data_IF_402358272430
#
_entry.id   IF_402358272430
#
_cell.length_a   1.000
_cell.length_b   1.000
_cell.length_c   1.000
_cell.angle_alpha   90.00
_cell.angle_beta   90.00
_cell.angle_gamma   90.00
#
_symmetry.space_group_name_H-M   'P 1'
#
loop_
_entity.id
_entity.type
_entity.pdbx_description
1 polymer ?
#
# COMPACT_ATOMS: atom_id res chain seq x y z
N UNK A 1 -11.76 18.94 12.80
CA UNK A 1 -11.94 18.00 12.86
C UNK A 1 -11.67 17.13 11.38
N UNK A 2 -10.09 16.87 11.05
CA UNK A 2 -9.69 16.65 9.22
C UNK A 2 -10.02 14.87 9.64
N UNK A 3 -11.20 14.61 8.44
CA UNK A 3 -11.23 13.09 8.48
C UNK A 3 -10.00 12.19 7.62
N UNK A 4 -9.22 11.42 8.60
CA UNK A 4 -8.82 10.59 7.86
C UNK A 4 -8.21 10.07 6.92
N UNK A 5 -7.45 10.52 5.73
CA UNK A 5 -7.56 9.36 4.55
C UNK A 5 -7.96 7.94 4.88
N UNK A 6 -8.75 7.17 4.01
CA UNK A 6 -9.17 5.95 4.51
C UNK A 6 -8.68 5.31 3.11
N UNK A 7 -7.81 4.06 2.96
CA UNK A 7 -7.65 3.65 2.15
C UNK A 7 -7.66 2.22 2.07
N UNK A 8 -8.02 1.29 1.23
CA UNK A 8 -8.84 0.13 1.19
C UNK A 8 -8.11 -0.71 0.15
N UNK A 9 -7.45 -1.76 1.25
CA UNK A 9 -6.91 -2.51 0.43
C UNK A 9 -7.85 -4.13 0.49
N UNK A 10 -7.45 -4.75 -0.96
CA UNK A 10 -7.95 -5.93 -0.46
C UNK A 10 -6.85 -6.88 -1.67
N UNK A 11 -6.68 -7.62 -0.19
CA UNK A 11 -5.56 -8.84 -0.47
C UNK A 11 -6.68 -10.19 -0.79
N UNK A 12 -6.42 -10.61 -2.26
CA UNK A 12 -6.60 -11.74 -2.21
C UNK A 12 -5.84 -12.75 -3.04
N UNK A 13 -5.69 -13.39 -1.62
CA UNK A 13 -4.46 -14.56 -1.36
C UNK A 13 -4.92 -16.07 -1.93
N UNK A 14 -4.08 -16.82 -2.53
CA UNK A 14 -4.94 -18.01 -2.82
C UNK A 14 -5.00 -19.07 -1.71
N UNK A 15 -5.06 -18.86 -0.68
CA UNK A 15 -5.48 -19.08 0.99
C UNK A 15 -6.49 -18.31 1.45
N UNK A 16 -7.11 -17.61 0.66
CA UNK A 16 -8.45 -17.06 1.21
C UNK A 16 -8.34 -15.54 0.67
N UNK A 17 -9.92 -15.15 1.08
CA UNK A 17 -9.41 -13.48 0.64
C UNK A 17 -9.49 -12.85 2.01
N UNK A 18 -8.72 -12.45 2.23
CA UNK A 18 -8.09 -11.09 3.38
C UNK A 18 -8.96 -9.69 3.06
N UNK A 19 -9.64 -9.29 3.33
CA UNK A 19 -10.29 -7.82 3.65
C UNK A 19 -9.77 -7.01 4.78
N UNK A 20 -9.03 -6.07 4.13
CA UNK A 20 -8.19 -5.22 5.19
C UNK A 20 -8.50 -3.63 5.63
N UNK A 21 -9.18 -2.96 6.11
CA UNK A 21 -9.42 -1.56 5.94
C UNK A 21 -7.85 -0.79 6.61
N UNK A 22 -7.62 0.23 5.95
CA UNK A 22 -6.55 0.58 6.07
C UNK A 22 -6.32 2.20 5.89
N UNK A 23 -5.77 2.80 6.64
CA UNK A 23 -5.29 4.56 6.57
C UNK A 23 -3.58 4.44 5.93
N UNK A 24 -3.58 5.01 4.69
CA UNK A 24 -2.76 5.01 4.12
C UNK A 24 -2.24 6.21 4.26
N UNK A 25 -0.76 7.03 4.51
CA UNK A 25 -0.08 8.38 4.75
C UNK A 25 1.16 7.77 3.40
N UNK A 26 1.23 8.66 2.54
CA UNK A 26 2.12 8.07 1.48
C UNK A 26 3.05 9.59 1.30
N UNK A 27 4.29 9.63 1.20
CA UNK A 27 5.24 10.76 1.01
C UNK A 27 6.57 10.29 0.15
N UNK A 28 6.00 10.87 -1.43
CA UNK A 28 6.79 10.24 -2.48
C UNK A 28 8.33 10.89 -2.27
N UNK A 29 8.23 12.21 -1.68
CA UNK A 29 9.11 12.73 -1.55
C UNK A 29 10.18 12.14 -0.44
N UNK A 30 9.87 12.67 0.29
CA UNK A 30 11.04 11.65 1.35
C UNK A 30 10.75 10.03 1.73
N UNK A 31 10.49 9.50 0.50
CA UNK A 31 10.25 7.74 0.46
C UNK A 31 9.35 7.31 1.88
N UNK A 32 8.32 7.85 2.33
CA UNK A 32 8.27 7.03 3.34
C UNK A 32 6.55 6.98 3.21
N UNK A 33 5.93 6.10 4.27
CA UNK A 33 4.78 5.08 3.89
C UNK A 33 4.15 4.91 5.85
N UNK A 34 3.08 5.15 5.42
CA UNK A 34 2.47 4.35 6.78
C UNK A 34 1.04 3.26 6.86
N UNK A 35 1.18 2.80 7.31
CA UNK A 35 0.07 2.04 6.54
C UNK A 35 -0.39 1.37 8.56
N UNK A 36 -2.01 2.03 8.11
CA UNK A 36 -2.79 1.43 9.55
C UNK A 36 -3.88 0.62 9.24
N UNK A 37 -3.43 -0.81 9.38
CA UNK A 37 -4.42 -1.66 9.02
C UNK A 37 -5.34 -2.64 9.77
N UNK A 38 -6.60 -2.29 9.72
CA UNK A 38 -7.52 -3.27 10.88
C UNK A 38 -8.17 -4.14 9.47
N UNK A 39 -8.62 -5.68 9.90
CA UNK A 39 -8.86 -6.19 9.20
C UNK A 39 -9.35 -7.56 9.78
N UNK A 40 -10.10 -8.85 8.91
CA UNK A 40 -10.09 -10.04 9.46
C UNK A 40 -9.33 -10.72 8.52
N UNK A 41 -8.41 -11.84 9.13
CA UNK A 41 -8.29 -12.83 8.54
C UNK A 41 -8.50 -14.43 8.67
N UNK A 42 -9.61 -15.11 8.42
CA UNK A 42 -10.12 -15.96 9.09
C UNK A 42 -11.31 -15.33 9.77
N UNK A 43 -11.27 -15.83 11.02
CA UNK A 43 -11.57 -15.92 12.28
C UNK A 43 -11.09 -14.73 13.01
N UNK A 44 -9.79 -14.43 12.53
CA UNK A 44 -8.92 -13.72 13.62
C UNK A 44 -8.97 -12.27 13.09
N UNK A 45 -9.04 -11.26 13.98
CA UNK A 45 -8.96 -9.56 13.98
C UNK A 45 -7.21 -9.35 13.67
N UNK A 46 -7.29 -8.54 12.69
CA UNK A 46 -5.45 -8.41 12.19
C UNK A 46 -5.70 -7.00 12.55
N UNK A 47 -4.61 -6.80 13.26
CA UNK A 47 -4.41 -5.08 13.57
C UNK A 47 -2.76 -4.56 13.01
N UNK A 48 -2.51 -3.88 12.16
CA UNK A 48 -1.25 -3.45 11.98
C UNK A 48 -0.99 -2.38 11.99
N UNK A 49 0.42 -1.60 12.43
CA UNK A 49 0.58 -0.53 12.43
C UNK A 49 1.70 -0.50 12.13
N UNK A 50 2.56 0.21 10.54
CA UNK A 50 3.65 0.24 9.84
C UNK A 50 4.32 1.56 9.86
N UNK A 51 5.48 1.88 9.97
CA UNK A 51 6.09 2.89 9.22
C UNK A 51 7.13 2.11 8.68
N UNK A 52 7.20 2.81 7.20
CA UNK A 52 8.03 2.30 6.26
C UNK A 52 8.63 3.67 6.22
N UNK A 53 10.36 3.57 6.38
CA UNK A 53 11.25 4.62 6.23
C UNK A 53 12.09 4.23 4.87
N UNK A 54 12.04 4.45 3.76
CA UNK A 54 12.41 3.66 2.25
C UNK A 54 14.04 4.24 2.42
N UNK A 55 14.59 5.83 2.65
CA UNK A 55 15.71 6.36 2.62
C UNK A 55 16.63 5.71 3.77
N UNK A 56 15.60 5.58 5.41
CA UNK A 56 16.34 4.66 6.15
C UNK A 56 16.63 3.34 5.96
N UNK A 57 16.40 2.83 5.03
CA UNK A 57 15.97 1.30 5.12
C UNK A 57 15.55 0.09 6.39
N UNK A 58 14.54 1.27 7.45
CA UNK A 58 14.15 -0.20 8.33
C UNK A 58 12.50 0.48 8.05
N UNK A 59 11.40 -0.55 9.10
CA UNK A 59 10.48 -0.39 9.52
C UNK A 59 10.23 -0.31 10.64
N UNK A 60 9.21 0.26 10.77
CA UNK A 60 8.44 -0.02 12.57
C UNK A 60 7.34 -0.51 12.43
N UNK A 61 6.95 -1.75 13.30
CA UNK A 61 5.85 -2.24 13.83
C UNK A 61 5.66 -1.72 15.02
N UNK A 62 4.64 -1.30 14.90
CA UNK A 62 4.05 -0.69 16.27
C UNK A 62 2.74 -0.85 16.95
N UNK A 63 3.20 -1.49 18.07
CA UNK A 63 1.90 -2.12 19.35
C UNK A 63 1.68 -0.61 20.17
N UNK A 64 0.73 0.11 19.78
CA UNK A 64 0.06 0.80 20.66
C UNK A 64 -0.54 0.39 21.87
N UNK A 65 -1.15 -0.99 22.13
CA UNK A 65 -1.54 -1.57 23.13
C UNK A 65 -0.91 -2.09 23.83
N UNK A 66 0.50 -2.74 23.06
CA UNK A 66 1.42 -3.16 24.20
C UNK A 66 2.61 -2.22 24.69
N UNK A 67 2.67 -0.96 23.80
CA UNK A 67 3.79 -0.05 23.80
C UNK A 67 4.92 -0.06 23.46
N UNK A 68 5.07 -0.88 22.38
CA UNK A 68 6.34 -1.79 21.89
C UNK A 68 6.87 -1.41 20.46
N UNK A 69 7.53 -1.19 19.85
CA UNK A 69 7.44 -0.75 18.69
C UNK A 69 8.82 -2.45 18.00
N UNK A 70 8.51 -3.02 16.65
CA UNK A 70 9.79 -3.83 16.36
C UNK A 70 10.72 -3.00 15.06
N UNK A 71 11.35 -3.18 15.29
CA UNK A 71 12.56 -1.93 14.18
C UNK A 71 12.85 -3.14 13.45
N UNK A 72 12.70 -3.51 12.46
CA UNK A 72 13.27 -4.40 11.14
C UNK A 72 13.94 -3.71 9.90
N UNK A 73 14.91 -4.39 9.48
CA UNK A 73 15.87 -3.21 8.44
C UNK A 73 15.09 -4.18 6.90
N UNK A 74 15.08 -3.25 6.29
CA UNK A 74 14.66 -4.15 4.70
C UNK A 74 15.08 -3.63 3.82
N UNK A 75 15.13 -4.46 2.58
CA UNK A 75 16.17 -3.86 1.34
C UNK A 75 15.31 -3.46 0.30
N UNK A 76 13.68 -3.13 0.68
CA UNK A 76 13.16 -3.16 -0.86
C UNK A 76 13.39 -1.65 -1.38
N UNK A 77 13.04 -1.88 -3.03
CA UNK A 77 13.18 -0.20 -3.20
C UNK A 77 11.67 0.24 -3.32
N UNK A 78 11.59 1.70 -2.89
CA UNK A 78 10.80 2.61 -3.21
C UNK A 78 10.14 2.67 -4.55
N UNK A 79 8.51 2.06 -4.72
CA UNK A 79 8.10 1.73 -5.75
C UNK A 79 6.91 2.59 -5.20
N UNK A 80 7.08 4.35 -6.06
CA UNK A 80 5.94 5.16 -6.48
C UNK A 80 4.83 4.76 -7.14
N UNK A 81 3.17 5.79 -6.63
CA UNK A 81 2.44 5.20 -6.74
C UNK A 81 1.91 6.13 -8.14
N UNK A 82 2.82 5.79 -9.26
CA UNK A 82 3.00 6.94 -10.18
C UNK A 82 2.34 5.88 -11.58
N UNK A 83 2.61 6.26 -12.72
CA UNK A 83 2.12 5.63 -14.06
C UNK A 83 3.66 5.21 -14.50
N UNK A 84 4.26 4.54 -14.86
CA UNK A 84 5.20 4.20 -15.36
C UNK A 84 5.79 5.16 -16.60
N UNK A 85 6.76 5.85 -16.91
CA UNK A 85 7.00 6.41 -18.68
C UNK A 85 6.67 5.31 -19.29
N UNK A 86 6.97 3.90 -19.57
CA UNK A 86 7.00 3.08 -20.25
C UNK A 86 5.52 2.24 -20.16
N UNK A 87 4.62 2.72 -19.81
CA UNK A 87 3.47 2.52 -19.43
C UNK A 87 2.85 2.32 -20.59
N UNK A 88 1.78 0.98 -20.84
CA UNK A 88 0.46 1.20 -22.19
C UNK A 88 -0.54 1.93 -21.84
N UNK A 89 -0.67 2.92 -22.42
CA UNK A 89 -2.18 3.20 -22.43
C UNK A 89 -3.36 1.95 -22.84
N UNK A 90 -4.50 1.38 -22.05
CA UNK A 90 -5.01 0.48 -22.32
C UNK A 90 -6.91 1.60 -23.13
N UNK A 91 -7.04 1.89 -21.99
CA UNK A 91 -8.61 2.39 -22.53
C UNK A 91 -8.73 3.18 -21.54
N UNK A 92 -9.80 4.34 -22.14
CA UNK A 92 -10.25 5.57 -21.15
C UNK A 92 -11.34 5.31 -20.87
N UNK A 93 -12.27 4.91 -19.46
CA UNK A 93 -13.78 4.79 -19.06
C UNK A 93 -13.95 5.83 -18.28
N UNK A 94 -15.47 5.60 -18.04
CA UNK A 94 -16.08 6.29 -16.62
C UNK A 94 -16.86 4.99 -15.66
N UNK A 95 -16.61 5.60 -14.99
CA UNK A 95 -16.47 4.65 -13.25
C UNK A 95 -17.67 5.22 -12.72
N UNK A 96 -18.81 4.94 -12.42
CA UNK A 96 -20.05 5.37 -12.19
C UNK A 96 -21.24 5.55 -13.25
N UNK A 97 -21.77 6.72 -13.11
CA UNK A 97 -22.61 6.65 -14.30
C UNK A 97 -22.62 8.35 -15.18
N UNK A 98 -22.91 7.60 -16.59
CA UNK A 98 -23.09 9.05 -17.82
C UNK A 98 -24.20 9.23 -17.70
N UNK A 99 -25.07 8.70 -17.19
CA UNK A 99 -26.92 9.71 -16.94
C UNK A 99 -27.01 10.67 -16.55
N UNK A 100 -26.35 11.29 -15.74
CA UNK A 100 -26.02 12.85 -15.07
C UNK A 100 -24.75 13.31 -15.01
N UNK A 101 -24.61 14.50 -14.69
CA UNK A 101 -23.37 15.14 -14.34
C UNK A 101 -23.46 14.83 -12.59
N UNK A 102 -21.90 14.87 -12.76
CA UNK A 102 -21.32 14.30 -11.54
C UNK A 102 -21.46 12.83 -10.93
N UNK A 103 -22.45 12.62 -11.83
CA UNK A 103 -22.45 10.60 -11.23
C UNK A 103 -21.40 9.35 -11.88
N UNK A 104 -20.45 10.21 -12.63
CA UNK A 104 -19.13 9.53 -12.76
C UNK A 104 -17.63 10.09 -12.92
N UNK A 105 -16.89 9.30 -12.80
CA UNK A 105 -15.38 9.91 -13.00
C UNK A 105 -14.78 8.94 -14.34
N UNK A 106 -14.13 10.08 -14.70
CA UNK A 106 -13.37 9.82 -16.03
C UNK A 106 -11.77 9.26 -15.84
N UNK A 107 -11.33 8.29 -16.03
CA UNK A 107 -10.13 7.14 -15.88
C UNK A 107 -9.23 6.83 -16.91
N UNK A 108 -8.28 6.69 -17.05
CA UNK A 108 -7.27 5.85 -17.81
C UNK A 108 -6.87 4.59 -17.04
N UNK A 109 -6.85 3.33 -17.73
CA UNK A 109 -6.44 2.22 -17.51
C UNK A 109 -4.53 2.02 -18.21
N UNK A 110 -4.07 2.16 -17.49
CA UNK A 110 -2.56 1.49 -17.74
C UNK A 110 -1.82 0.38 -17.52
N UNK A 111 -0.96 -0.47 -18.38
CA UNK A 111 -0.78 -1.48 -17.89
C UNK A 111 0.63 -1.68 -18.65
N UNK A 112 1.72 -2.66 -17.49
CA UNK A 112 3.27 -3.22 -17.96
C UNK A 112 3.48 -3.77 -17.43
N UNK A 113 4.69 -3.99 -16.74
CA UNK A 113 5.44 -5.02 -16.08
C UNK A 113 6.88 -4.03 -15.33
N UNK A 114 7.12 -4.46 -14.02
CA UNK A 114 8.26 -3.98 -12.90
C UNK A 114 9.18 -5.14 -13.26
N UNK A 115 10.11 -5.38 -14.12
CA UNK A 115 11.12 -6.33 -14.29
C UNK A 115 12.09 -6.33 -12.70
N UNK A 116 12.08 -5.54 -11.94
CA UNK A 116 12.81 -5.63 -10.67
C UNK A 116 12.57 -6.27 -9.82
N UNK A 117 11.04 -6.69 -9.64
CA UNK A 117 9.98 -7.21 -8.93
C UNK A 117 9.43 -8.45 -9.51
N UNK A 118 9.58 -8.85 -11.11
CA UNK A 118 9.12 -9.24 -11.44
C UNK A 118 7.21 -9.07 -11.81
N UNK A 119 6.53 -7.91 -11.68
CA UNK A 119 5.50 -7.88 -11.53
C UNK A 119 4.98 -7.40 -12.93
N UNK A 120 3.65 -7.98 -13.06
CA UNK A 120 3.02 -7.48 -14.27
C UNK A 120 1.87 -6.39 -13.54
N UNK A 121 1.67 -5.40 -14.07
CA UNK A 121 0.56 -4.47 -13.61
C UNK A 121 -0.87 -3.87 -14.21
N UNK A 122 -1.91 -3.23 -13.83
CA UNK A 122 -2.78 -2.61 -14.34
C UNK A 122 -3.16 -1.53 -13.55
N UNK A 123 -3.29 -0.45 -13.81
CA UNK A 123 -2.98 0.83 -13.00
C UNK A 123 -4.41 1.47 -13.52
N UNK A 124 -5.31 2.18 -12.67
CA UNK A 124 -6.55 2.97 -12.95
C UNK A 124 -5.69 4.53 -12.19
N UNK A 125 -5.99 5.37 -12.98
CA UNK A 125 -5.75 7.03 -12.55
C UNK A 125 -6.89 7.28 -13.17
N UNK A 126 -7.51 8.68 -11.94
CA UNK A 126 -8.30 9.61 -13.21
C UNK A 126 -7.68 10.64 -14.07
N UNK A 127 -7.99 10.65 -15.18
CA UNK A 127 -7.86 11.49 -16.04
C UNK A 127 -7.40 12.98 -15.83
N UNK A 128 -8.39 13.57 -14.63
CA UNK A 128 -7.62 14.83 -14.01
C UNK A 128 -7.06 14.54 -12.71
N UNK A 129 -6.23 15.71 -12.66
CA UNK A 129 -5.49 14.97 -11.50
C UNK A 129 -4.33 14.12 -10.94
N UNK A 130 -4.53 12.80 -11.99
CA UNK A 130 -3.75 11.33 -11.90
C UNK A 130 -3.75 11.38 -10.82
N UNK A 131 -4.92 11.41 -10.02
CA UNK A 131 -5.37 10.69 -8.44
C UNK A 131 -4.95 9.00 -8.85
N UNK A 132 -4.48 8.25 -8.14
CA UNK A 132 -4.73 6.86 -8.18
C UNK A 132 -6.10 6.12 -7.67
N UNK A 133 -7.10 5.09 -8.63
CA UNK A 133 -7.97 4.85 -8.28
C UNK A 133 -8.26 3.62 -7.50
N UNK A 134 -7.67 2.58 -8.66
CA UNK A 134 -7.21 1.35 -8.65
C UNK A 134 -5.93 0.69 -8.85
N UNK A 135 -5.19 -0.02 -8.25
CA UNK A 135 -4.09 -0.63 -9.04
C UNK A 135 -4.05 -2.19 -8.63
N UNK A 136 -3.86 -2.86 -9.66
CA UNK A 136 -3.80 -4.39 -9.56
C UNK A 136 -2.02 -4.74 -10.12
N UNK A 137 -1.19 -5.65 -9.36
CA UNK A 137 -0.71 -5.86 -9.53
C UNK A 137 -0.39 -7.90 -9.12
N UNK A 138 0.02 -8.17 -10.47
CA UNK A 138 0.62 -9.82 -10.72
C UNK A 138 1.97 -10.16 -10.14
N UNK A 139 2.43 -10.54 -9.49
CA UNK A 139 3.87 -10.78 -9.07
C UNK A 139 4.03 -12.37 -9.00
N UNK A 140 5.11 -12.88 -9.47
CA UNK A 140 4.84 -14.05 -9.75
C UNK A 140 6.19 -14.66 -8.54
N UNK A 141 5.81 -15.73 -7.79
CA UNK A 141 6.77 -16.09 -6.84
C UNK A 141 7.37 -17.36 -7.00
N UNK A 142 8.93 -17.76 -7.19
CA UNK A 142 10.04 -18.52 -7.47
C UNK A 142 10.12 -19.05 -6.04
N UNK A 143 9.83 -20.91 -6.52
CA UNK A 143 10.27 -21.88 -5.66
C UNK A 143 10.13 -23.01 -6.13
N UNK A 144 9.66 -24.21 -5.59
CA UNK A 144 9.56 -25.51 -5.60
C UNK A 144 7.94 -24.96 -5.95
N UNK A 145 7.28 -24.79 -5.34
CA UNK A 145 6.06 -24.26 -5.39
C UNK A 145 5.06 -22.91 -5.92
N UNK A 146 5.92 -22.44 -6.90
CA UNK A 146 5.71 -21.00 -7.88
C UNK A 146 4.24 -20.84 -7.98
N UNK A 147 3.88 -19.94 -7.34
CA UNK A 147 2.38 -19.39 -7.50
C UNK A 147 2.40 -17.85 -7.64
N UNK A 148 1.35 -17.54 -8.38
CA UNK A 148 1.01 -15.94 -8.32
C UNK A 148 0.22 -15.51 -7.78
N UNK A 149 0.79 -13.84 -7.01
CA UNK A 149 0.16 -13.68 -5.74
C UNK A 149 -0.68 -11.91 -6.75
N UNK A 150 -2.20 -11.97 -6.83
CA UNK A 150 -2.33 -10.70 -7.13
C UNK A 150 -2.66 -9.69 -5.53
N UNK A 151 -2.19 -8.72 -5.87
CA UNK A 151 -2.78 -7.45 -5.27
C UNK A 151 -3.54 -6.74 -5.67
N UNK A 152 -4.62 -6.26 -4.83
CA UNK A 152 -5.56 -5.21 -5.36
C UNK A 152 -5.80 -3.68 -4.41
N UNK A 153 -5.06 -3.35 -4.90
CA UNK A 153 -5.35 -1.54 -4.40
C UNK A 153 -6.12 -0.91 -4.78
N UNK A 154 -7.45 -0.55 -3.60
CA UNK A 154 -8.30 0.65 -4.15
C UNK A 154 -8.20 1.78 -3.53
N UNK A 155 -8.22 2.71 -4.19
CA UNK A 155 -7.85 4.04 -3.15
C UNK A 155 -8.81 5.05 -3.27
N UNK A 156 -9.94 5.36 -1.62
CA UNK A 156 -10.73 6.48 -1.73
C UNK A 156 -10.32 7.35 -0.85
N UNK A 157 -11.18 8.41 -0.47
CA UNK A 157 -10.86 9.50 -0.07
C UNK A 157 -9.57 10.19 0.17
N UNK A 158 -9.23 10.40 -1.26
CA UNK A 158 -7.28 10.73 -1.12
C UNK A 158 -7.82 12.29 -0.84
N UNK A 159 -7.10 12.63 0.01
CA UNK A 159 -6.39 14.23 0.28
C UNK A 159 -5.28 14.10 -0.31
N UNK A 160 -4.54 15.36 -1.62
CA UNK A 160 -3.89 15.75 -2.02
C UNK A 160 -3.04 16.16 -0.80
N UNK A 161 -2.12 16.25 -0.42
CA UNK A 161 -0.70 16.58 0.82
C UNK A 161 -1.27 15.87 1.90
N UNK A 162 0.02 16.01 2.98
CA UNK A 162 -0.08 15.63 4.50
C UNK A 162 -0.39 16.67 5.52
N UNK A 163 -1.66 16.66 5.70
CA UNK A 163 -2.59 17.25 6.91
C UNK A 163 -1.52 17.19 8.04
N UNK A 164 -0.56 16.18 8.78
CA UNK A 164 -0.12 16.17 9.36
C UNK A 164 0.90 15.31 9.73
N UNK A 165 1.66 16.08 9.59
CA UNK A 165 3.65 15.67 9.32
C UNK A 165 3.88 14.72 10.66
N UNK A 166 3.42 14.74 11.46
CA UNK A 166 3.91 13.81 12.63
C UNK A 166 3.02 12.48 12.64
N UNK A 167 2.63 11.96 11.64
CA UNK A 167 2.06 10.50 11.48
C UNK A 167 3.69 9.41 10.64
N UNK A 168 4.32 10.23 10.75
CA UNK A 168 6.08 9.33 10.06
C UNK A 168 6.54 9.86 11.12
N UNK A 169 6.35 10.27 12.31
CA UNK A 169 7.25 10.13 13.22
C UNK A 169 6.97 8.78 14.05
N UNK A 170 7.87 7.72 14.88
CA UNK A 170 7.69 7.05 15.40
C UNK A 170 7.40 7.54 17.08
N UNK A 171 6.49 6.66 17.92
CA UNK A 171 5.85 7.52 19.14
C UNK A 171 7.33 7.19 19.83
N UNK A 172 7.04 7.95 20.81
CA UNK A 172 8.44 7.99 21.96
C UNK A 172 8.92 6.83 22.70
N UNK A 173 7.87 6.08 22.84
CA UNK A 173 8.01 4.07 23.36
C UNK A 173 8.85 3.55 22.47
N UNK A 174 9.04 3.61 20.95
CA UNK A 174 9.56 3.20 19.63
C UNK A 174 11.39 3.73 20.43
N UNK A 175 11.67 4.76 21.17
CA UNK A 175 12.79 5.36 21.22
C UNK A 175 13.56 4.38 22.61
N UNK A 176 12.70 3.30 22.77
CA UNK A 176 12.98 2.76 24.09
C UNK A 176 13.42 1.63 24.08
N UNK A 177 14.56 0.70 24.80
CA UNK A 177 15.01 0.15 24.52
C UNK A 177 14.37 -1.84 24.17
N UNK A 178 13.15 -1.50 23.82
CA UNK A 178 12.31 -2.63 23.53
C UNK A 178 12.10 -3.00 22.12
N UNK A 179 13.45 -2.53 21.08
CA UNK A 179 13.60 -2.65 19.99
C UNK A 179 13.65 -4.14 19.63
N UNK A 180 13.19 -5.01 19.26
CA UNK A 180 13.66 -6.17 18.72
C UNK A 180 14.01 -6.01 17.54
N UNK A 181 15.92 -6.15 17.09
CA UNK A 181 15.93 -6.43 15.92
C UNK A 181 15.70 -7.48 15.58
N UNK A 182 14.63 -7.97 14.12
CA UNK A 182 14.37 -9.03 13.84
C UNK A 182 15.41 -9.20 12.26
N UNK A 183 15.52 -10.37 12.27
CA UNK A 183 16.17 -10.62 10.75
C UNK A 183 15.34 -10.56 9.71
N UNK A 184 15.25 -10.29 8.50
CA UNK A 184 14.20 -10.15 7.54
C UNK A 184 13.66 -11.95 7.57
N UNK A 185 11.75 -11.16 7.73
CA UNK A 185 11.13 -12.88 7.41
C UNK A 185 9.83 -12.05 7.27
N UNK A 186 8.62 -12.90 7.39
CA UNK A 186 7.65 -12.91 6.32
C UNK A 186 6.46 -12.07 6.62
N UNK A 187 6.81 -11.06 7.22
CA UNK A 187 6.14 -9.81 6.87
C UNK A 187 6.65 -8.54 5.93
N UNK A 188 8.05 -9.35 5.52
CA UNK A 188 8.56 -8.72 4.23
C UNK A 188 7.60 -9.22 2.82
N UNK A 189 7.12 -9.83 3.39
CA UNK A 189 6.59 -10.60 1.83
C UNK A 189 5.01 -9.75 1.91
N UNK A 190 4.67 -9.50 3.28
CA UNK A 190 3.18 -8.68 3.52
C UNK A 190 3.45 -7.78 2.50
N UNK A 191 4.66 -6.88 2.84
CA UNK A 191 4.83 -5.65 2.63
C UNK A 191 5.12 -5.54 0.82
N UNK A 192 5.98 -6.56 0.27
CA UNK A 192 5.81 -6.43 -1.01
C UNK A 192 4.72 -6.61 -1.85
N UNK A 193 3.73 -7.06 -1.04
CA UNK A 193 2.20 -7.78 -1.57
C UNK A 193 1.78 -6.26 -1.51
N UNK A 194 1.68 -5.19 -0.87
CA UNK A 194 1.42 -3.94 -0.80
C UNK A 194 1.74 -2.87 -1.70
N UNK A 195 2.99 -3.70 -2.08
CA UNK A 195 3.62 -2.43 -3.80
C UNK A 195 2.88 -3.02 -5.24
#
# INVERSE_FOLDING_TARGET
>A
MGSPNHFFLMQVSPEGKSLVFEQFYYDAVEQRIRVIASGKEGTHNVFVDVLMLYRERFYYEISYHNKSCTKVPFSAAFIPIEIPIDAQHKAQFVIGSLSAPAQGILVNNWEGSIAEIKANYSMTFTEFGCIPVTTLYSIEQKGPHAFEVGVLNNFFDIVIGIENPEVFIPPSFCTSAKLVEQKPGEVADFFTALM
#
